data_IF_766894078409
#
_entry.id   IF_766894078409
#
_cell.length_a   1.000
_cell.length_b   1.000
_cell.length_c   1.000
_cell.angle_alpha   90.00
_cell.angle_beta   90.00
_cell.angle_gamma   90.00
#
_symmetry.space_group_name_H-M   'P 1'
#
loop_
_entity.id
_entity.type
_entity.pdbx_description
1 polymer ?
#
# COMPACT_ATOMS: atom_id res chain seq x y z
N UNK A 1 1.27 -25.01 2.76
CA UNK A 1 0.75 -23.95 1.62
C UNK A 1 -0.02 -22.98 2.50
N UNK A 2 -0.22 -22.55 3.33
CA UNK A 2 -0.87 -21.66 4.16
C UNK A 2 -0.48 -20.16 4.70
N UNK A 3 0.58 -20.31 4.50
CA UNK A 3 1.49 -18.89 5.00
C UNK A 3 2.09 -17.62 4.35
N UNK A 4 1.86 -18.18 2.51
CA UNK A 4 1.66 -17.19 1.75
C UNK A 4 0.71 -16.57 1.43
N UNK A 5 -0.17 -16.82 1.40
CA UNK A 5 -1.64 -16.67 1.24
C UNK A 5 -2.12 -14.88 1.64
N UNK A 6 -1.99 -15.05 3.23
CA UNK A 6 -2.21 -13.66 3.74
C UNK A 6 -1.04 -12.31 3.51
N UNK A 7 0.15 -12.34 3.58
CA UNK A 7 1.28 -11.63 3.03
C UNK A 7 0.53 -10.63 3.18
N UNK A 8 -0.22 -10.32 1.15
CA UNK A 8 -0.89 -9.19 0.79
C UNK A 8 -1.74 -8.82 1.86
N UNK A 9 -2.89 -9.34 2.05
CA UNK A 9 -3.61 -9.07 2.92
C UNK A 9 -3.41 -8.67 4.42
N UNK A 10 -2.21 -8.97 4.65
CA UNK A 10 -1.86 -8.38 6.44
C UNK A 10 -1.35 -7.25 5.89
N UNK A 11 -0.69 -6.71 4.59
CA UNK A 11 0.46 -5.58 4.22
C UNK A 11 -0.63 -4.54 4.03
N UNK A 12 -1.74 -4.52 3.26
CA UNK A 12 -2.91 -4.32 2.91
C UNK A 12 -3.15 -3.41 4.03
N UNK A 13 -4.15 -4.30 5.28
CA UNK A 13 -4.47 -4.16 6.35
C UNK A 13 -3.81 -3.09 7.25
N UNK A 14 -2.07 -3.52 7.24
CA UNK A 14 -1.28 -2.62 7.98
C UNK A 14 -1.41 -0.78 7.27
N UNK A 15 -0.93 -0.53 6.02
CA UNK A 15 -0.46 0.11 5.00
C UNK A 15 -2.14 1.18 5.27
N UNK A 16 -3.12 0.49 5.19
CA UNK A 16 -4.79 1.33 5.26
C UNK A 16 -4.81 1.41 6.33
N UNK A 17 -4.55 0.92 7.89
CA UNK A 17 -4.47 1.27 9.08
C UNK A 17 -3.57 2.80 9.12
N UNK A 18 -1.71 2.43 8.85
CA UNK A 18 -1.34 3.81 8.88
C UNK A 18 -1.90 4.81 7.83
N UNK A 19 -2.57 5.02 7.08
CA UNK A 19 -2.99 5.88 6.29
C UNK A 19 -4.04 6.74 7.50
N UNK A 20 -4.75 5.99 7.62
CA UNK A 20 -6.03 6.52 8.59
C UNK A 20 -5.33 7.25 9.82
N UNK A 21 -4.61 6.54 10.18
CA UNK A 21 -3.99 6.83 11.74
C UNK A 21 -2.96 8.56 11.60
N UNK A 22 -2.18 7.98 10.44
CA UNK A 22 -1.59 9.17 9.71
C UNK A 22 -2.54 10.99 9.23
N UNK A 23 -3.17 10.50 9.03
CA UNK A 23 -4.82 11.12 8.73
C UNK A 23 -5.28 11.81 9.55
N UNK A 24 -6.13 10.87 10.65
CA UNK A 24 -6.54 10.95 12.16
C UNK A 24 -5.39 11.75 12.94
N UNK A 25 -4.02 11.45 13.22
CA UNK A 25 -3.16 12.33 13.97
C UNK A 25 -2.73 13.52 13.39
N UNK A 26 -3.06 14.07 12.28
CA UNK A 26 -3.01 15.10 11.87
C UNK A 26 -3.34 16.47 12.16
N UNK A 27 -4.30 16.26 12.49
CA UNK A 27 -5.73 16.92 12.92
C UNK A 27 -6.71 17.84 11.99
N UNK A 28 -8.28 17.54 12.39
CA UNK A 28 -9.09 18.48 11.45
C UNK A 28 -8.69 20.09 10.73
N UNK A 29 -6.90 20.40 11.09
CA UNK A 29 -7.31 22.41 10.58
C UNK A 29 -7.08 21.99 8.85
N UNK A 30 -7.76 21.72 8.09
CA UNK A 30 -8.45 21.49 6.81
C UNK A 30 -8.58 20.31 6.08
N UNK A 31 -9.84 19.87 6.39
CA UNK A 31 -9.83 18.92 5.37
C UNK A 31 -9.70 19.03 3.87
N UNK A 32 -8.85 18.98 3.42
CA UNK A 32 -8.49 19.26 1.90
C UNK A 32 -9.23 17.88 0.99
N UNK A 33 -9.97 18.23 0.04
CA UNK A 33 -10.51 17.10 -0.46
C UNK A 33 -9.40 15.83 -1.33
N UNK A 34 -8.42 15.84 -1.31
CA UNK A 34 -7.19 15.08 -1.47
C UNK A 34 -7.41 14.03 0.19
N UNK A 35 -7.23 15.04 1.05
CA UNK A 35 -6.95 14.13 2.48
C UNK A 35 -8.45 13.07 2.96
N UNK A 36 -9.84 13.84 2.59
CA UNK A 36 -11.00 12.87 2.18
C UNK A 36 -10.72 11.62 1.38
N UNK A 37 -9.77 12.16 0.36
CA UNK A 37 -10.49 10.77 -0.54
C UNK A 37 -9.01 9.98 -0.22
N UNK A 38 -8.21 10.31 0.22
CA UNK A 38 -7.09 9.50 1.18
C UNK A 38 -7.06 8.90 1.94
N UNK A 39 -8.19 9.19 3.00
CA UNK A 39 -9.15 8.51 4.25
C UNK A 39 -9.86 7.18 3.98
N UNK A 40 -10.73 7.68 2.90
CA UNK A 40 -11.63 6.99 2.14
C UNK A 40 -10.87 5.61 1.26
N UNK A 41 -9.94 5.54 0.68
CA UNK A 41 -8.64 5.12 0.32
C UNK A 41 -8.33 3.78 1.42
N UNK A 42 -7.54 4.78 2.19
CA UNK A 42 -7.26 3.64 3.68
C UNK A 42 -8.38 2.97 4.26
N UNK A 43 -9.65 3.53 4.47
CA UNK A 43 -10.38 2.55 4.70
C UNK A 43 -10.88 1.51 3.78
N UNK A 44 -11.26 1.59 2.56
CA UNK A 44 -11.40 0.65 1.15
C UNK A 44 -10.13 -0.52 1.77
N UNK A 45 -9.61 0.16 1.45
CA UNK A 45 -8.11 -1.15 1.87
C UNK A 45 -8.46 -2.01 2.84
N UNK A 46 -8.39 -1.50 4.45
CA UNK A 46 -8.87 -2.29 5.30
C UNK A 46 -10.08 -2.83 5.38
N UNK A 47 -11.44 -2.68 4.49
CA UNK A 47 -12.19 -3.83 4.67
C UNK A 47 -11.96 -4.47 3.34
N UNK A 48 -11.42 -4.50 2.23
CA UNK A 48 -11.05 -4.97 0.86
C UNK A 48 -9.77 -6.51 1.98
N UNK A 49 -8.95 -6.20 2.62
CA UNK A 49 -8.12 -7.05 3.62
C UNK A 49 -8.98 -7.66 4.60
N UNK A 50 -9.38 -7.01 5.47
CA UNK A 50 -10.29 -8.40 5.85
C UNK A 50 -11.39 -8.91 5.15
N UNK A 51 -12.44 -8.79 4.47
CA UNK A 51 -12.71 -9.51 3.18
C UNK A 51 -11.94 -10.61 2.81
N UNK A 52 -10.95 -10.33 2.10
CA UNK A 52 -10.15 -11.29 1.30
C UNK A 52 -9.48 -11.99 2.39
N UNK A 53 -9.00 -11.71 3.85
CA UNK A 53 -8.86 -12.69 4.87
C UNK A 53 -9.92 -13.37 5.35
N UNK A 54 -11.00 -13.24 5.64
CA UNK A 54 -11.93 -14.12 5.89
C UNK A 54 -12.81 -15.08 4.40
N UNK A 55 -12.62 -14.89 3.51
CA UNK A 55 -12.80 -14.93 2.16
C UNK A 55 -12.05 -16.45 1.33
N UNK A 56 -10.94 -15.84 1.90
CA UNK A 56 -9.62 -16.45 1.05
C UNK A 56 -9.50 -16.12 -0.17
N UNK A 57 -10.39 -15.22 -0.93
CA UNK A 57 -10.22 -14.77 -2.30
C UNK A 57 -9.93 -13.46 -2.52
N UNK A 58 -9.56 -12.53 -3.50
CA UNK A 58 -9.13 -11.19 -3.23
C UNK A 58 -7.30 -10.84 -3.18
N UNK A 59 -6.69 -11.84 -2.46
CA UNK A 59 -5.24 -11.48 -2.55
C UNK A 59 -4.80 -10.71 -3.55
N UNK A 60 -5.15 -11.20 -5.27
CA UNK A 60 -4.77 -10.56 -6.32
C UNK A 60 -5.23 -8.95 -6.28
N UNK A 61 -6.12 -8.58 -5.78
CA UNK A 61 -7.10 -7.15 -5.37
C UNK A 61 -5.91 -6.43 -4.36
N UNK A 62 -6.52 -7.07 -3.10
CA UNK A 62 -5.22 -6.79 -2.29
C UNK A 62 -3.60 -6.20 -2.78
N UNK A 63 -3.09 -7.06 -3.31
CA UNK A 63 -1.61 -6.37 -3.99
C UNK A 63 -1.58 -5.58 -4.85
N UNK A 64 -2.28 -5.70 -5.80
CA UNK A 64 -2.59 -4.33 -6.83
C UNK A 64 -2.25 -3.10 -5.96
N UNK A 65 -4.04 -3.07 -4.66
CA UNK A 65 -3.54 -1.55 -4.27
C UNK A 65 -2.67 -1.63 -2.91
N UNK A 66 -1.57 -2.65 -2.53
CA UNK A 66 -1.06 -2.15 -1.94
C UNK A 66 0.38 -1.58 -2.47
N UNK A 67 0.48 -2.48 -4.09
CA UNK A 67 1.77 -2.00 -4.95
C UNK A 67 1.44 -0.54 -5.37
N UNK A 68 0.31 -0.33 -5.58
CA UNK A 68 -0.36 0.91 -6.18
C UNK A 68 0.07 2.20 -4.72
N UNK A 69 -0.39 2.13 -3.50
CA UNK A 69 -0.73 3.05 -2.37
C UNK A 69 1.11 2.96 -2.42
N UNK A 70 2.08 2.07 -2.03
CA UNK A 70 3.10 1.93 -2.23
C UNK A 70 4.44 2.67 -2.99
N UNK A 71 3.87 2.65 -4.43
CA UNK A 71 4.53 3.29 -5.13
C UNK A 71 3.57 4.88 -5.30
N UNK A 72 2.72 5.44 -4.60
CA UNK A 72 1.90 6.94 -4.84
C UNK A 72 2.94 7.61 -3.37
N UNK A 73 3.00 6.76 -2.13
CA UNK A 73 3.83 7.22 -1.34
C UNK A 73 5.51 7.27 -1.25
N UNK A 74 5.92 6.57 -1.81
CA UNK A 74 7.21 6.84 -2.31
C UNK A 74 7.30 7.69 -3.06
N UNK A 75 7.04 8.19 -4.37
CA UNK A 75 6.76 9.15 -5.04
C UNK A 75 6.16 10.63 -4.53
N UNK A 76 5.37 10.43 -3.73
CA UNK A 76 5.15 11.43 -2.81
C UNK A 76 6.15 11.92 -2.00
N UNK A 77 6.97 11.55 -1.51
CA UNK A 77 7.97 11.39 -0.88
C UNK A 77 8.97 13.10 -0.98
N UNK A 78 9.04 13.59 -0.36
CA UNK A 78 9.63 15.01 -0.89
C UNK A 78 11.08 14.75 0.08
N UNK A 79 11.37 13.95 0.82
CA UNK A 79 12.74 13.76 1.13
C UNK A 79 13.39 12.65 0.76
N UNK A 80 13.29 12.69 -1.10
CA UNK A 80 14.51 11.97 -1.74
C UNK A 80 15.33 12.03 -1.31
N UNK A 81 16.35 10.80 -1.13
CA UNK A 81 17.72 10.73 -1.03
C UNK A 81 17.96 10.86 -2.68
N UNK A 82 19.50 11.98 -2.60
CA UNK A 82 20.23 12.46 -3.73
C UNK A 82 20.40 11.45 -4.78
N UNK A 83 20.45 10.89 -6.28
CA UNK A 83 21.13 10.03 -6.84
C UNK A 83 22.31 9.93 -6.78
N UNK A 84 22.26 9.26 -6.01
CA UNK A 84 23.89 8.64 -6.21
C UNK A 84 24.07 7.03 -5.39
N UNK A 85 24.80 6.02 -5.44
CA UNK A 85 25.40 4.91 -5.00
C UNK A 85 25.11 5.00 -3.48
N UNK A 86 24.49 5.48 -2.81
CA UNK A 86 23.95 5.67 -1.29
C UNK A 86 23.25 4.62 -1.00
N UNK A 87 23.01 3.94 0.40
CA UNK A 87 22.46 3.09 0.92
C UNK A 87 21.01 3.49 0.99
N UNK A 88 20.92 4.78 1.34
CA UNK A 88 19.09 5.32 1.10
C UNK A 88 18.77 5.36 0.10
N UNK A 89 19.44 5.69 -0.94
CA UNK A 89 18.50 5.91 -2.40
C UNK A 89 18.64 4.31 -3.00
N UNK A 90 19.44 3.56 -2.17
CA UNK A 90 19.07 1.87 -2.89
C UNK A 90 17.89 1.49 -2.11
N UNK A 91 17.32 2.23 -0.79
CA UNK A 91 16.27 1.55 -0.19
C UNK A 91 15.27 1.82 -0.59
N UNK A 92 15.72 3.84 -1.17
CA UNK A 92 14.49 4.31 -2.00
C UNK A 92 14.25 3.37 -3.17
N UNK A 93 14.37 2.76 -3.91
CA UNK A 93 14.30 2.32 -5.37
C UNK A 93 13.98 0.79 -5.09
N UNK A 94 14.50 0.48 -3.67
CA UNK A 94 13.69 -1.25 -3.10
C UNK A 94 12.54 -1.53 -3.07
N UNK A 95 12.07 0.06 -2.45
CA UNK A 95 10.27 0.55 -2.48
C UNK A 95 9.59 0.52 -3.88
N UNK A 96 10.42 1.12 -4.74
CA UNK A 96 9.94 1.11 -5.99
C UNK A 96 9.45 -0.21 -6.56
N UNK A 97 10.68 -0.88 -6.34
CA UNK A 97 10.87 -2.53 -7.12
C UNK A 97 9.66 -3.59 -6.13
N UNK A 98 9.47 -2.98 -4.90
CA UNK A 98 8.47 -3.83 -3.67
C UNK A 98 6.76 -3.32 -4.54
N UNK A 99 6.97 -2.14 -4.67
CA UNK A 99 5.53 -1.40 -5.23
C UNK A 99 5.26 -2.30 -6.38
N UNK A 100 6.07 -2.54 -7.45
CA UNK A 100 5.97 -2.95 -9.03
C UNK A 100 5.65 -4.79 -8.61
N UNK A 101 6.22 -5.00 -7.92
CA UNK A 101 6.44 -6.06 -7.52
C UNK A 101 5.28 -7.01 -7.28
N UNK A 102 4.37 -5.98 -6.13
CA UNK A 102 2.84 -6.45 -5.79
C UNK A 102 2.24 -6.47 -6.77
N UNK A 103 2.41 -5.66 -7.86
CA UNK A 103 1.61 -4.71 -9.14
C UNK A 103 1.22 -6.35 -10.01
N UNK A 104 2.61 -6.51 -9.94
CA UNK A 104 3.09 -7.79 -11.38
C UNK A 104 2.46 -8.88 -10.35
N UNK A 105 2.66 -9.69 -9.23
CA UNK A 105 1.96 -10.80 -8.60
C UNK A 105 0.45 -10.45 -8.45
N UNK A 106 -0.40 -9.32 -8.08
CA UNK A 106 -1.39 -9.45 -8.13
C UNK A 106 -2.17 -9.68 -9.73
N UNK A 107 -1.46 -9.08 -10.57
CA UNK A 107 -2.03 -9.28 -12.50
C UNK A 107 -1.98 -10.81 -12.35
N UNK A 108 -0.69 -11.48 -11.98
CA UNK A 108 -0.32 -12.90 -12.72
C UNK A 108 -1.45 -13.43 -12.16
N UNK A 109 -1.56 -13.60 -10.54
CA UNK A 109 -2.59 -13.90 -10.26
C UNK A 109 -3.96 -13.61 -10.98
N UNK A 110 -4.40 -13.02 -11.06
CA UNK A 110 -5.83 -12.19 -11.86
C UNK A 110 -6.15 -13.05 -13.13
N UNK A 111 -5.40 -13.31 -13.88
CA UNK A 111 -5.10 -14.44 -15.01
C UNK A 111 -4.67 -16.08 -14.88
N UNK A 112 -4.71 -16.06 -14.10
CA UNK A 112 -4.70 -17.58 -13.32
C UNK A 112 -5.81 -17.82 -12.53
#
# INVERSE_FOLDING_TARGET
MVYYDYIWDSLSLVAGAIIVYRIAKKGRRSITPLRLFSLCIGCLMVILAVIAMLVGKYDNICSILVGVVFLIFIYRDKNKPSPGFTIDYSWHLGGYEAGIIAIVYGLVRFFE
#
